data_IF_706722818669
#
_entry.id   IF_706722818669
#
_cell.length_a   1.000
_cell.length_b   1.000
_cell.length_c   1.000
_cell.angle_alpha   90.00
_cell.angle_beta   90.00
_cell.angle_gamma   90.00
#
_symmetry.space_group_name_H-M   'P 1'
#
loop_
_entity.id
_entity.type
_entity.pdbx_description
1 polymer ?
#
# COMPACT_ATOMS: atom_id res chain seq x y z
N UNK A 1 1.00 -5.36 14.54
CA UNK A 1 0.34 -4.28 13.45
C UNK A 1 0.28 -5.29 11.91
N UNK A 2 -0.81 -4.94 11.33
CA UNK A 2 -1.23 -4.93 9.84
C UNK A 2 -1.74 -4.00 9.26
N UNK A 3 -1.11 -4.17 8.21
CA UNK A 3 -1.39 -2.95 7.35
C UNK A 3 -2.80 -3.21 6.70
N UNK A 4 -3.28 -2.31 6.17
CA UNK A 4 -4.70 -2.55 5.09
C UNK A 4 -4.90 -1.12 4.33
N UNK A 5 -5.30 -1.56 2.96
CA UNK A 5 -5.64 -0.68 2.23
C UNK A 5 -7.39 -0.33 2.45
N UNK A 6 -7.72 0.77 2.25
CA UNK A 6 -8.96 0.90 2.36
C UNK A 6 -8.71 1.87 1.15
N UNK A 7 -10.09 1.81 0.44
CA UNK A 7 -10.99 2.23 -0.63
C UNK A 7 -11.97 3.17 -0.67
N UNK A 8 -11.98 4.79 -0.35
CA UNK A 8 -13.53 5.08 -0.58
C UNK A 8 -14.06 5.31 -1.75
N UNK A 9 -15.46 4.90 -2.04
CA UNK A 9 -15.80 4.55 -3.29
C UNK A 9 -17.17 5.77 -2.54
N UNK A 10 -17.83 6.67 -3.44
CA UNK A 10 -19.21 7.24 -3.61
C UNK A 10 -19.95 6.46 -2.89
N UNK A 11 -20.82 6.84 -2.27
CA UNK A 11 -22.05 5.57 -1.51
C UNK A 11 -23.16 5.23 -2.51
N UNK A 12 -23.69 6.25 -3.84
CA UNK A 12 -24.18 5.86 -4.32
C UNK A 12 -23.38 5.07 -5.60
N UNK A 13 -22.17 4.67 -5.80
CA UNK A 13 -21.65 3.98 -6.48
C UNK A 13 -21.56 2.81 -6.59
N UNK A 14 -22.08 1.81 -7.55
CA UNK A 14 -22.63 0.46 -7.59
C UNK A 14 -21.91 -0.57 -7.17
N UNK A 15 -22.05 -1.26 -5.81
CA UNK A 15 -21.13 -1.65 -5.81
C UNK A 15 -20.75 -3.58 -6.38
N UNK A 16 -22.11 -3.65 -6.60
CA UNK A 16 -21.35 -4.66 -8.08
C UNK A 16 -20.78 -4.61 -9.06
N UNK A 17 -20.46 -3.09 -9.70
CA UNK A 17 -19.53 -2.72 -10.45
C UNK A 17 -18.06 -2.68 -9.99
N UNK A 18 -18.07 -1.86 -8.62
CA UNK A 18 -16.74 -1.87 -7.64
C UNK A 18 -16.04 -2.99 -7.88
N UNK A 19 -17.16 -4.04 -6.95
CA UNK A 19 -16.34 -5.57 -6.87
C UNK A 19 -15.96 -6.32 -8.59
N UNK A 20 -16.81 -6.19 -9.19
CA UNK A 20 -16.40 -6.75 -10.46
C UNK A 20 -14.74 -6.21 -11.95
N UNK A 21 -14.65 -4.85 -11.16
CA UNK A 21 -13.53 -3.86 -11.50
C UNK A 21 -12.53 -4.39 -10.54
N UNK A 22 -12.57 -4.42 -9.33
CA UNK A 22 -11.65 -5.38 -8.38
C UNK A 22 -11.15 -6.60 -8.72
N UNK A 23 -12.35 -7.62 -8.83
CA UNK A 23 -11.92 -9.01 -9.07
C UNK A 23 -11.55 -9.28 -10.45
N UNK A 24 -11.47 -8.65 -11.28
CA UNK A 24 -10.94 -8.64 -12.63
C UNK A 24 -9.20 -8.74 -12.81
N UNK A 25 -8.43 -7.66 -11.09
CA UNK A 25 -7.39 -7.65 -10.97
C UNK A 25 -6.79 -8.36 -9.60
N UNK A 26 -7.71 -9.55 -9.33
CA UNK A 26 -7.06 -10.74 -8.15
C UNK A 26 -7.60 -9.71 -6.68
N UNK A 27 -8.52 -9.01 -6.57
CA UNK A 27 -8.64 -8.42 -5.60
C UNK A 27 -10.10 -8.28 -5.36
N UNK A 28 -10.50 -8.30 -3.88
CA UNK A 28 -11.82 -7.97 -3.32
C UNK A 28 -12.08 -6.82 -2.39
N UNK A 29 -13.54 -6.45 -2.53
CA UNK A 29 -13.85 -5.80 -1.59
C UNK A 29 -14.90 -6.31 -0.52
N UNK A 30 -14.33 -5.82 0.14
CA UNK A 30 -14.72 -6.24 2.23
C UNK A 30 -15.30 -4.78 3.05
N UNK A 31 -16.60 -4.76 3.11
CA UNK A 31 -17.37 -3.23 3.78
C UNK A 31 -16.47 -3.41 4.83
N UNK A 32 -15.98 -2.26 5.11
CA UNK A 32 -14.94 -1.63 5.91
C UNK A 32 -16.55 -0.84 7.00
N UNK A 33 -16.98 -1.76 8.51
CA UNK A 33 -17.44 -0.95 8.94
C UNK A 33 -16.69 -0.20 9.97
N UNK A 34 -16.76 1.56 9.99
CA UNK A 34 -15.70 1.95 10.90
C UNK A 34 -16.75 3.25 10.88
N UNK A 35 -17.28 3.44 11.86
CA UNK A 35 -17.99 4.86 12.43
C UNK A 35 -16.77 6.54 12.10
N UNK A 36 -15.91 5.77 12.57
CA UNK A 36 -14.50 6.62 12.47
C UNK A 36 -14.26 7.22 11.24
N UNK A 37 -14.01 6.31 10.28
CA UNK A 37 -13.78 6.48 8.95
C UNK A 37 -15.08 7.34 8.20
N UNK A 38 -16.23 7.15 8.39
CA UNK A 38 -17.11 7.39 8.01
C UNK A 38 -17.84 9.02 8.51
N UNK A 39 -17.40 8.76 10.16
CA UNK A 39 -17.56 10.52 10.42
C UNK A 39 -16.79 11.51 10.18
N UNK A 40 -15.26 10.70 9.50
CA UNK A 40 -13.95 11.38 8.95
C UNK A 40 -14.43 11.90 7.84
N UNK A 41 -15.13 10.84 6.54
CA UNK A 41 -15.34 11.42 5.42
C UNK A 41 -17.10 11.67 4.97
N UNK A 42 -17.66 11.38 6.00
CA UNK A 42 -18.82 12.13 5.77
C UNK A 42 -20.04 10.78 4.76
N UNK A 43 -21.57 11.10 5.10
CA UNK A 43 -22.10 9.75 4.79
C UNK A 43 -22.50 9.76 2.95
N UNK A 44 -21.79 10.41 2.28
CA UNK A 44 -21.28 10.36 0.82
C UNK A 44 -20.60 9.39 0.20
N UNK A 45 -19.82 8.84 1.49
CA UNK A 45 -18.71 7.93 0.69
C UNK A 45 -18.33 6.60 2.04
N UNK A 46 -18.46 5.25 0.97
CA UNK A 46 -18.43 4.28 1.77
C UNK A 46 -16.53 3.72 1.54
N UNK A 47 -16.21 3.28 3.35
CA UNK A 47 -14.47 2.54 2.97
C UNK A 47 -15.20 0.77 2.71
N UNK A 48 -14.37 0.32 1.96
CA UNK A 48 -13.95 -0.75 2.07
C UNK A 48 -12.22 -1.58 1.84
N UNK A 49 -11.95 -2.13 2.64
CA UNK A 49 -11.17 -3.52 2.57
C UNK A 49 -10.96 -3.84 1.21
N UNK A 50 -9.07 -3.52 0.68
CA UNK A 50 -9.00 -4.37 -0.35
C UNK A 50 -8.74 -5.89 -0.30
N UNK A 51 -8.61 -5.89 0.92
CA UNK A 51 -8.06 -7.54 1.48
C UNK A 51 -8.66 -8.05 2.25
N UNK A 52 -9.10 -9.16 2.80
CA UNK A 52 -9.81 -10.17 3.91
C UNK A 52 -8.99 -9.56 5.59
N UNK A 53 -7.32 -10.43 5.35
CA UNK A 53 -6.68 -10.79 6.43
C UNK A 53 -5.99 -9.32 7.00
N UNK A 54 -5.04 -9.09 5.55
CA UNK A 54 -4.35 -7.51 5.74
C UNK A 54 -3.78 -7.21 4.32
N UNK A 55 -3.07 -6.73 3.91
CA UNK A 55 -2.62 -5.91 2.80
C UNK A 55 -1.28 -5.53 3.35
N UNK A 56 -0.23 -6.45 4.19
CA UNK A 56 1.16 -6.53 4.34
C UNK A 56 2.05 -7.36 3.76
N UNK A 57 3.39 -6.92 2.90
CA UNK A 57 3.89 -7.21 2.07
C UNK A 57 3.27 -6.74 0.37
N UNK A 58 2.08 -5.70 0.39
CA UNK A 58 2.00 -5.61 -0.67
C UNK A 58 3.03 -3.97 -0.84
N UNK A 59 2.57 -3.80 -2.59
CA UNK A 59 3.63 -2.61 -2.54
C UNK A 59 2.96 -1.04 -2.27
N UNK A 60 1.62 -0.95 -1.73
CA UNK A 60 1.44 -0.21 -1.19
C UNK A 60 1.61 -0.21 0.37
N UNK A 61 1.49 -1.10 0.79
CA UNK A 61 2.08 -1.25 2.31
C UNK A 61 3.22 -1.78 2.65
N UNK A 62 3.92 -2.06 1.86
CA UNK A 62 5.56 -2.18 1.91
C UNK A 62 6.58 -2.07 2.36
N UNK A 63 6.42 0.11 2.24
CA UNK A 63 7.13 1.17 2.34
C UNK A 63 7.37 1.47 4.20
N UNK A 64 6.82 0.43 4.48
CA UNK A 64 7.39 0.92 6.32
C UNK A 64 8.61 -0.37 6.45
N UNK A 65 10.02 0.09 6.41
CA UNK A 65 11.23 -0.06 7.01
C UNK A 65 11.95 -1.63 6.28
N UNK A 66 12.57 -1.21 5.28
CA UNK A 66 13.84 -1.84 4.79
C UNK A 66 14.48 -1.92 6.28
N UNK A 67 14.23 -3.11 6.98
CA UNK A 67 15.72 -3.21 8.36
C UNK A 67 16.38 -3.30 7.78
N UNK A 68 17.35 -2.21 8.48
CA UNK A 68 19.06 -1.97 8.63
C UNK A 68 19.22 -3.34 8.85
N UNK A 69 20.19 -3.77 7.45
CA UNK A 69 20.61 -5.01 8.32
C UNK A 69 21.98 -4.93 8.74
N UNK A 70 22.19 -4.52 10.33
CA UNK A 70 23.43 -5.40 10.98
C UNK A 70 23.93 -6.18 10.36
N UNK A 71 25.02 -6.44 9.60
CA UNK A 71 25.73 -7.32 9.16
C UNK A 71 26.53 -8.32 9.53
N UNK A 72 26.54 -9.46 9.96
CA UNK A 72 26.92 -10.24 10.60
C UNK A 72 28.38 -10.55 10.99
N UNK A 73 29.48 -9.61 10.58
CA UNK A 73 30.58 -9.22 10.39
C UNK A 73 31.35 -9.77 11.72
N UNK A 74 30.80 -9.01 12.98
CA UNK A 74 31.08 -9.45 14.03
C UNK A 74 31.28 -10.80 14.84
N UNK A 75 29.98 -11.91 14.23
CA UNK A 75 29.59 -13.03 14.16
C UNK A 75 30.78 -14.07 13.46
N UNK A 76 30.99 -13.72 12.45
CA UNK A 76 32.38 -14.47 11.40
C UNK A 76 33.34 -14.36 12.08
N UNK A 77 33.69 -12.81 12.61
CA UNK A 77 35.36 -12.27 13.43
C UNK A 77 35.32 -13.30 14.31
N UNK A 78 34.34 -13.41 15.36
CA UNK A 78 34.36 -14.13 16.76
C UNK A 78 34.41 -16.11 16.33
N UNK A 79 34.20 -16.43 14.85
CA UNK A 79 34.27 -17.70 13.57
C UNK A 79 35.93 -17.68 13.44
N UNK A 80 36.90 -16.93 13.65
CA UNK A 80 37.87 -16.76 13.25
C UNK A 80 37.95 -16.33 11.72
N UNK A 81 37.52 -16.25 10.96
CA UNK A 81 37.36 -15.78 9.61
C UNK A 81 38.34 -14.60 9.77
N UNK A 82 38.98 -14.56 8.48
CA UNK A 82 40.07 -13.49 8.31
C UNK A 82 39.28 -12.24 7.49
N UNK A 83 39.96 -11.60 7.71
CA UNK A 83 39.55 -10.09 7.41
C UNK A 83 39.25 -9.99 5.75
N UNK A 84 39.98 -10.84 4.70
CA UNK A 84 39.66 -10.72 3.31
C UNK A 84 38.18 -11.72 3.53
N UNK A 85 38.33 -12.66 3.88
CA UNK A 85 36.85 -13.46 3.94
C UNK A 85 35.86 -12.96 4.62
N UNK A 86 35.83 -12.26 5.75
CA UNK A 86 34.44 -10.86 5.83
C UNK A 86 34.39 -10.06 4.62
N UNK A 87 35.24 -9.44 4.40
CA UNK A 87 35.07 -7.97 3.39
C UNK A 87 34.38 -9.05 2.27
N UNK A 88 34.51 -9.99 1.39
CA UNK A 88 34.22 -10.59 0.50
C UNK A 88 32.60 -11.25 0.73
N UNK A 89 32.59 -11.83 1.92
CA UNK A 89 30.99 -12.05 2.74
C UNK A 89 30.47 -10.97 2.25
N UNK A 90 30.54 -9.93 3.12
CA UNK A 90 30.16 -8.84 2.97
C UNK A 90 29.40 -8.27 1.45
N UNK A 91 30.83 -8.24 0.47
CA UNK A 91 30.34 -7.47 -0.51
C UNK A 91 29.58 -8.51 -1.55
N UNK A 92 29.92 -10.26 -1.24
CA UNK A 92 28.83 -10.94 -1.93
C UNK A 92 27.07 -10.59 -1.70
N UNK A 93 26.74 -10.37 0.03
CA UNK A 93 25.61 -10.11 0.57
C UNK A 93 25.05 -8.80 0.29
N UNK A 94 25.89 -7.71 -0.43
CA UNK A 94 25.81 -6.64 -0.30
C UNK A 94 24.75 -6.36 -1.59
N UNK A 95 25.81 -7.28 -3.04
CA UNK A 95 25.17 -7.37 -4.07
C UNK A 95 24.15 -7.88 -4.15
N UNK A 96 23.79 -9.18 -3.18
CA UNK A 96 22.69 -9.96 -3.31
C UNK A 96 21.57 -9.05 -2.96
N UNK A 97 21.66 -8.45 -2.00
CA UNK A 97 20.44 -7.33 -1.11
C UNK A 97 20.13 -6.26 -2.26
N UNK A 98 20.41 -5.61 -2.80
CA UNK A 98 21.09 -4.95 -3.70
C UNK A 98 20.07 -5.23 -5.08
N UNK A 99 20.19 -6.59 -5.35
CA UNK A 99 19.38 -6.70 -6.70
C UNK A 99 18.06 -7.62 -6.32
N UNK A 100 18.01 -8.43 -4.86
CA UNK A 100 16.42 -8.72 -4.25
C UNK A 100 16.12 -7.21 -3.81
N UNK A 101 16.78 -6.22 -3.25
CA UNK A 101 15.58 -4.54 -3.88
C UNK A 101 15.50 -4.20 -4.58
N UNK A 102 15.83 -3.94 -5.83
CA UNK A 102 15.98 -4.11 -6.98
C UNK A 102 14.45 -4.88 -8.01
N UNK A 103 14.67 -5.96 -7.64
CA UNK A 103 13.41 -7.18 -7.83
C UNK A 103 12.29 -6.60 -7.57
N UNK A 104 12.18 -6.34 -5.92
CA UNK A 104 10.91 -5.84 -5.31
C UNK A 104 10.30 -4.27 -5.61
N UNK A 105 11.34 -3.47 -6.06
CA UNK A 105 10.90 -2.29 -6.32
C UNK A 105 10.37 -2.51 -7.75
N UNK A 106 10.64 -3.20 -8.89
CA UNK A 106 10.30 -3.57 -10.07
C UNK A 106 8.71 -4.18 -9.61
N UNK A 107 8.69 -5.46 -8.95
CA UNK A 107 7.70 -5.99 -8.49
C UNK A 107 6.32 -4.45 -7.53
N UNK A 108 7.00 -4.26 -7.03
CA UNK A 108 5.78 -2.67 -6.61
C UNK A 108 5.29 -2.08 -7.47
N UNK A 109 6.57 -1.30 -8.51
CA UNK A 109 5.71 -0.84 -9.41
C UNK A 109 4.67 -0.96 -10.47
N UNK A 110 5.18 -2.50 -10.25
CA UNK A 110 3.93 -3.42 -11.54
C UNK A 110 2.42 -3.29 -10.66
N UNK A 111 2.61 -3.64 -9.50
CA UNK A 111 1.41 -3.46 -8.32
C UNK A 111 0.64 -2.18 -8.41
N UNK A 112 1.45 -1.45 -8.07
CA UNK A 112 1.06 -0.02 -8.13
C UNK A 112 0.48 0.48 -9.36
N UNK A 113 1.37 -0.26 -10.69
CA UNK A 113 0.48 -0.12 -12.08
C UNK A 113 -0.72 -0.14 -12.15
N UNK A 114 -0.69 -1.57 -11.38
CA UNK A 114 -2.56 -1.98 -11.29
C UNK A 114 -3.36 -1.82 -10.47
N UNK A 115 -2.77 -0.79 -9.60
CA UNK A 115 -3.65 0.22 -8.79
C UNK A 115 -4.48 1.28 -9.82
N UNK A 116 -3.58 1.72 -10.28
CA UNK A 116 -4.03 2.96 -11.27
C UNK A 116 -5.09 2.34 -12.27
N UNK A 117 -4.66 1.39 -12.83
CA UNK A 117 -5.47 0.95 -13.90
C UNK A 117 -7.04 0.16 -13.30
N UNK A 118 -6.96 -0.20 -11.75
CA UNK A 118 -8.63 0.19 -11.18
C UNK A 118 -9.16 1.07 -10.96
N UNK A 119 -8.03 2.22 -10.03
CA UNK A 119 -8.58 3.51 -10.00
C UNK A 119 -9.02 3.93 -11.48
N UNK A 120 -8.59 3.95 -12.45
CA UNK A 120 -9.32 4.55 -13.72
C UNK A 120 -10.46 3.45 -14.29
N UNK A 121 -10.41 2.11 -14.12
CA UNK A 121 -11.78 1.97 -14.37
C UNK A 121 -13.28 2.04 -13.24
N UNK A 122 -12.88 2.54 -12.17
CA UNK A 122 -13.84 2.88 -11.16
C UNK A 122 -13.81 4.61 -11.71
N UNK A 123 -13.01 5.37 -12.12
CA UNK A 123 -13.33 6.64 -12.76
C UNK A 123 -14.22 6.74 -13.43
N UNK A 124 -13.59 6.10 -14.93
CA UNK A 124 -14.29 5.44 -15.97
C UNK A 124 -16.45 5.08 -15.58
N UNK A 125 -15.77 4.30 -15.28
CA UNK A 125 -17.45 3.90 -14.53
C UNK A 125 -18.65 4.31 -13.73
N UNK A 126 -17.99 5.84 -13.44
CA UNK A 126 -18.37 7.01 -13.12
C UNK A 126 -18.34 7.63 -11.94
N UNK A 127 -17.17 6.43 -11.16
CA UNK A 127 -17.18 7.22 -9.82
C UNK A 127 -15.96 8.80 -9.94
N UNK A 128 -17.00 9.97 -9.89
CA UNK A 128 -16.58 11.03 -10.12
C UNK A 128 -15.21 11.31 -8.94
N UNK A 129 -14.84 10.25 -7.74
CA UNK A 129 -13.74 10.68 -7.11
C UNK A 129 -13.35 9.27 -6.25
N UNK A 130 -12.11 9.15 -6.06
CA UNK A 130 -11.65 7.58 -4.75
C UNK A 130 -10.83 8.41 -4.12
N UNK A 131 -11.15 7.88 -3.18
CA UNK A 131 -10.39 8.07 -1.60
C UNK A 131 -9.29 6.62 -1.97
N UNK A 132 -8.00 6.94 -0.93
CA UNK A 132 -7.05 5.82 -1.09
C UNK A 132 -6.66 5.78 0.32
N UNK A 133 -6.11 5.05 1.31
CA UNK A 133 -5.64 5.30 2.44
C UNK A 133 -5.32 3.86 2.95
N UNK A 134 -3.75 3.80 3.04
CA UNK A 134 -2.97 2.60 3.81
C UNK A 134 -2.38 3.31 5.21
N UNK A 135 -2.95 2.15 6.34
CA UNK A 135 -3.04 2.56 7.78
C UNK A 135 -2.72 1.28 7.93
N UNK A 136 -1.70 1.56 9.23
CA UNK A 136 -1.21 0.14 10.06
C UNK A 136 -2.88 0.24 11.43
N UNK A 137 -2.74 -1.18 11.89
CA UNK A 137 -3.47 -1.31 12.59
C UNK A 137 -2.89 -2.41 13.66
N UNK A 138 -3.38 -1.57 15.00
CA UNK A 138 -2.57 -2.39 16.01
C UNK A 138 -4.21 -3.41 16.53
N UNK A 139 -5.11 -3.37 16.30
CA UNK A 139 -6.00 -4.02 16.74
C UNK A 139 -7.44 -4.39 15.90
N UNK A 140 -8.48 -4.00 16.22
CA UNK A 140 -9.64 -4.39 15.24
C UNK A 140 -9.48 -2.75 14.60
N UNK A 141 -9.73 -3.15 12.90
CA UNK A 141 -10.29 -2.37 11.88
C UNK A 141 -11.01 -1.28 11.83
N UNK A 142 -11.96 -1.38 12.55
CA UNK A 142 -13.33 -1.31 12.95
C UNK A 142 -13.06 0.13 14.73
N UNK A 143 -11.85 0.17 14.67
CA UNK A 143 -11.43 0.62 16.36
C UNK A 143 -11.63 2.31 15.79
N UNK A 144 -12.06 3.21 16.95
CA UNK A 144 -11.88 4.51 17.04
C UNK A 144 -10.61 4.80 16.30
N UNK A 145 -10.92 5.65 14.95
CA UNK A 145 -9.11 5.73 14.65
C UNK A 145 -9.71 7.85 14.57
N UNK A 146 -8.39 8.13 14.72
CA UNK A 146 -8.05 10.14 14.28
C UNK A 146 -8.45 9.88 12.92
N UNK A 147 -9.26 11.33 12.58
CA UNK A 147 -9.26 11.63 11.49
C UNK A 147 -8.38 11.81 9.87
N UNK A 148 -7.79 10.64 9.16
CA UNK A 148 -6.72 11.10 8.57
C UNK A 148 -6.59 12.64 7.79
N UNK A 149 -4.90 13.06 7.88
CA UNK A 149 -5.05 14.17 7.02
C UNK A 149 -5.35 13.34 5.62
N UNK A 150 -5.49 14.73 4.87
CA UNK A 150 -6.35 14.41 3.45
C UNK A 150 -5.34 15.30 2.19
N UNK A 151 -5.38 14.44 1.50
CA UNK A 151 -4.65 15.31 0.27
C UNK A 151 -5.22 14.71 -1.05
N UNK A 152 -5.22 15.69 -1.96
CA UNK A 152 -6.00 16.10 -3.51
C UNK A 152 -5.04 15.64 -4.59
N UNK A 153 -5.39 15.27 -5.61
CA UNK A 153 -4.65 14.69 -6.59
C UNK A 153 -5.43 14.44 -7.97
N UNK A 154 -5.01 15.37 -8.35
CA UNK A 154 -5.99 14.94 -10.23
C UNK A 154 -4.92 13.30 -11.05
N UNK A 155 -6.01 12.90 -11.37
CA UNK A 155 -6.15 11.87 -11.94
C UNK A 155 -4.78 11.55 -13.15
N UNK A 156 -4.80 12.91 -14.11
CA UNK A 156 -3.85 12.68 -15.27
C UNK A 156 -2.11 13.07 -14.54
N UNK A 157 -2.00 13.62 -13.28
CA UNK A 157 -0.60 14.19 -12.68
C UNK A 157 0.10 12.77 -11.43
N UNK A 158 -0.87 11.30 -11.61
CA UNK A 158 -0.56 10.48 -10.55
C UNK A 158 0.21 9.12 -11.79
N UNK A 159 1.55 8.79 -11.40
CA UNK A 159 2.20 8.01 -12.37
C UNK A 159 2.37 6.58 -10.71
N UNK A 160 2.47 5.66 -11.74
CA UNK A 160 2.50 4.50 -10.17
C UNK A 160 3.69 4.34 -9.64
N UNK A 161 4.61 5.18 -9.41
CA UNK A 161 5.71 5.25 -8.61
C UNK A 161 5.10 6.51 -7.39
N UNK A 162 4.18 7.22 -7.93
CA UNK A 162 3.13 8.25 -6.96
C UNK A 162 2.37 7.46 -5.89
N UNK A 163 2.02 6.61 -6.16
CA UNK A 163 1.24 5.73 -5.13
C UNK A 163 1.99 4.66 -4.38
N UNK A 164 3.80 4.41 -4.69
CA UNK A 164 4.20 4.00 -3.74
C UNK A 164 4.46 5.02 -2.83
N UNK A 165 4.60 6.17 -3.07
CA UNK A 165 5.57 7.64 -2.01
C UNK A 165 3.75 8.19 -1.53
N UNK A 166 3.01 7.76 -1.39
CA UNK A 166 1.86 7.98 -0.50
C UNK A 166 2.13 7.69 0.94
N UNK A 167 1.74 8.72 1.63
CA UNK A 167 1.87 9.08 3.20
C UNK A 167 0.98 7.89 4.08
N UNK A 168 1.40 6.91 4.71
CA UNK A 168 0.51 6.01 5.26
C UNK A 168 -0.67 6.92 6.12
N UNK A 169 -1.36 6.33 6.87
CA UNK A 169 -2.35 7.15 7.63
C UNK A 169 -3.30 8.87 7.02
N UNK A 170 -2.36 9.12 5.75
CA UNK A 170 -2.91 9.72 4.74
C UNK A 170 -4.54 9.35 4.03
N UNK A 171 -5.52 10.12 3.92
CA UNK A 171 -6.06 10.31 2.73
C UNK A 171 -5.83 10.71 1.59
N UNK A 172 -5.61 9.71 0.58
CA UNK A 172 -4.99 10.48 -0.57
C UNK A 172 -6.43 10.26 -1.42
N UNK A 173 -6.99 11.21 -1.94
CA UNK A 173 -7.81 11.25 -2.86
C UNK A 173 -7.50 11.41 -4.30
N UNK A 174 -7.98 10.73 -5.20
CA UNK A 174 -8.02 11.08 -6.64
C UNK A 174 -8.83 11.09 -7.74
N UNK A 175 -8.61 12.42 -8.45
CA UNK A 175 -9.94 12.86 -8.92
C UNK A 175 -9.92 12.65 -10.52
N UNK A 176 -11.35 12.41 -11.27
CA UNK A 176 -10.42 12.46 -12.94
C UNK A 176 -9.84 13.21 -13.61
N UNK A 177 -9.77 14.30 -13.11
CA UNK A 177 -9.66 15.39 -13.73
C UNK A 177 -10.46 16.21 -14.40
#
# INVERSE_FOLDING_TARGET
MCTFITLFLPALFSHAEAAAIMERSGRRLFAQDSPSLLAATGPGWQPWLSARHCDCGTALASSHGEREWKGDAERWRKKGWSAAKIARALAEQRARQERDQQERRDDALVDAGQWLQRIDALLQAGAARIGLLVRDYDGSVGARQPKPPERHWPRAHLAASDLLAFEPGTLHWIERG
#
